data_IF_348957872093
#
_entry.id   IF_348957872093
#
_cell.length_a   1.000
_cell.length_b   1.000
_cell.length_c   1.000
_cell.angle_alpha   90.00
_cell.angle_beta   90.00
_cell.angle_gamma   90.00
#
_symmetry.space_group_name_H-M   'P 1'
#
loop_
_entity.id
_entity.type
_entity.pdbx_description
1 polymer ?
#
# COMPACT_ATOMS: atom_id res chain seq x y z
N UNK A 1 -36.56 36.74 31.37
CA UNK A 1 -35.36 34.94 31.20
C UNK A 1 -35.40 34.20 30.34
N UNK A 2 -36.68 33.23 29.80
CA UNK A 2 -36.57 32.20 28.83
C UNK A 2 -36.20 32.30 28.05
N UNK A 3 -35.90 33.19 27.11
CA UNK A 3 -35.36 33.44 25.69
C UNK A 3 -33.40 33.44 25.76
N UNK A 4 -32.82 33.62 27.47
CA UNK A 4 -31.73 33.06 27.15
C UNK A 4 -31.76 31.88 27.24
N UNK A 5 -31.65 31.19 28.43
CA UNK A 5 -31.62 30.17 28.50
C UNK A 5 -32.23 29.22 27.04
N UNK A 6 -32.83 29.35 25.91
CA UNK A 6 -33.30 28.73 25.28
C UNK A 6 -32.22 28.74 23.87
N UNK A 7 -31.31 30.08 24.28
CA UNK A 7 -30.75 29.92 22.94
C UNK A 7 -29.20 29.90 23.60
N UNK A 8 -28.93 29.55 24.86
CA UNK A 8 -27.80 29.04 25.14
C UNK A 8 -27.77 27.00 24.62
N UNK A 9 -29.19 26.52 24.94
CA UNK A 9 -29.47 24.91 24.75
C UNK A 9 -28.98 24.67 23.04
N UNK A 10 -29.62 25.89 22.11
CA UNK A 10 -29.43 25.75 20.81
C UNK A 10 -27.57 25.71 20.53
N UNK A 11 -26.59 26.65 21.29
CA UNK A 11 -25.38 26.73 21.10
C UNK A 11 -24.56 25.16 21.67
N UNK A 12 -25.27 24.87 22.66
CA UNK A 12 -25.07 23.31 23.62
C UNK A 12 -24.70 22.09 22.48
N UNK A 13 -25.64 22.35 21.66
CA UNK A 13 -26.24 21.08 20.68
C UNK A 13 -25.52 21.59 19.45
N UNK A 14 -25.26 22.30 19.35
CA UNK A 14 -24.32 22.44 18.11
C UNK A 14 -22.56 22.73 18.28
N UNK A 15 -22.13 22.89 19.20
CA UNK A 15 -20.64 22.40 19.58
C UNK A 15 -20.19 21.63 19.05
N UNK A 16 -20.96 20.00 19.54
CA UNK A 16 -19.90 18.91 19.14
C UNK A 16 -19.69 18.53 17.87
N UNK A 17 -20.97 19.35 16.83
CA UNK A 17 -20.78 18.99 15.77
C UNK A 17 -19.84 19.12 15.37
N UNK A 18 -18.80 20.23 15.50
CA UNK A 18 -17.68 20.85 14.55
C UNK A 18 -16.08 20.19 14.88
N UNK A 19 -15.97 19.42 16.29
CA UNK A 19 -14.93 18.09 16.66
C UNK A 19 -15.06 17.00 15.81
N UNK A 20 -16.15 16.49 15.18
CA UNK A 20 -15.76 14.80 14.68
C UNK A 20 -15.88 15.19 12.95
N UNK A 21 -15.15 16.70 12.60
CA UNK A 21 -15.55 17.32 10.88
C UNK A 21 -14.08 17.64 10.68
N UNK A 22 -12.88 16.84 11.19
CA UNK A 22 -11.51 17.33 11.32
C UNK A 22 -10.22 17.15 11.60
N UNK A 23 -10.80 15.31 11.54
CA UNK A 23 -9.68 14.44 10.84
C UNK A 23 -9.31 14.72 9.33
N UNK A 24 -7.85 15.71 8.97
CA UNK A 24 -7.45 15.52 7.58
C UNK A 24 -6.87 15.17 7.03
N UNK A 25 -8.10 14.27 6.67
CA UNK A 25 -7.39 12.70 5.55
C UNK A 25 -7.37 13.24 4.76
N UNK A 26 -7.59 14.28 4.21
CA UNK A 26 -7.05 14.95 2.81
C UNK A 26 -5.35 14.80 2.89
N UNK A 27 -4.69 15.10 3.64
CA UNK A 27 -3.08 14.69 3.54
C UNK A 27 -2.73 13.41 3.72
N UNK A 28 -3.41 12.27 4.29
CA UNK A 28 -3.38 10.54 4.11
C UNK A 28 -3.30 10.57 2.62
N UNK A 29 -4.74 10.98 1.87
CA UNK A 29 -5.17 10.68 1.01
C UNK A 29 -4.49 11.08 -0.75
N UNK A 30 -4.07 12.50 -0.56
CA UNK A 30 -2.97 13.16 -0.98
C UNK A 30 -1.31 12.79 -1.37
N UNK A 31 -1.04 11.32 0.04
CA UNK A 31 -0.05 10.39 -0.69
C UNK A 31 -0.30 9.71 -2.11
N UNK A 32 0.96 9.96 -2.68
CA UNK A 32 0.75 9.85 -4.24
C UNK A 32 1.54 8.22 -3.92
N UNK A 33 0.21 7.13 -3.96
CA UNK A 33 0.34 6.15 -4.44
C UNK A 33 1.30 5.51 -6.28
N UNK A 34 0.98 6.86 -6.84
CA UNK A 34 1.73 6.53 -8.30
C UNK A 34 2.28 7.81 -8.86
N UNK A 35 3.77 7.34 -9.24
CA UNK A 35 4.47 8.57 -9.66
C UNK A 35 4.48 8.45 -11.16
N UNK A 36 4.39 9.26 -12.34
CA UNK A 36 4.66 9.35 -13.72
C UNK A 36 5.80 10.07 -14.02
N UNK A 37 6.95 9.04 -14.16
CA UNK A 37 8.41 9.53 -14.50
C UNK A 37 8.82 9.10 -15.74
N UNK A 38 9.47 9.64 -16.59
CA UNK A 38 10.38 9.04 -17.63
C UNK A 38 9.10 8.48 -18.77
N UNK A 39 8.02 8.42 -18.87
CA UNK A 39 7.59 7.86 -19.57
C UNK A 39 6.75 6.67 -18.96
N UNK A 40 6.84 6.18 -17.57
CA UNK A 40 6.77 5.06 -16.83
C UNK A 40 5.76 5.51 -15.92
N UNK A 41 4.88 4.61 -15.48
CA UNK A 41 4.20 4.54 -14.28
C UNK A 41 5.30 3.84 -12.90
N UNK A 42 5.39 4.42 -11.74
CA UNK A 42 5.89 3.96 -10.87
C UNK A 42 5.34 3.91 -9.95
N UNK A 43 5.35 2.98 -8.43
CA UNK A 43 4.93 3.40 -6.95
C UNK A 43 5.83 2.25 -6.45
N UNK A 44 5.99 2.86 -5.04
CA UNK A 44 7.10 2.36 -4.06
C UNK A 44 6.14 2.63 -2.50
N UNK A 45 6.29 1.33 -2.29
CA UNK A 45 5.97 1.41 -0.67
C UNK A 45 7.01 1.18 0.03
N UNK A 46 7.43 1.53 1.29
CA UNK A 46 8.43 0.91 2.53
C UNK A 46 7.22 0.55 3.55
N UNK A 47 7.46 -0.72 3.95
CA UNK A 47 6.78 -1.14 5.00
C UNK A 47 7.37 -1.56 6.51
N UNK A 48 7.24 -1.69 7.37
CA UNK A 48 8.15 -1.88 8.56
C UNK A 48 7.17 -2.89 9.11
N UNK A 49 7.41 -4.55 9.11
CA UNK A 49 6.99 -4.87 9.76
C UNK A 49 7.74 -5.55 11.31
N UNK A 50 6.70 -5.73 12.17
CA UNK A 50 7.07 -5.58 13.86
C UNK A 50 6.35 -6.74 14.51
N UNK A 51 7.40 -7.66 15.24
CA UNK A 51 6.54 -8.83 16.17
C UNK A 51 7.88 -8.93 17.33
N UNK A 52 7.09 -9.14 18.19
CA UNK A 52 8.14 -8.98 19.78
C UNK A 52 9.56 -9.45 19.31
N UNK A 53 9.89 -10.90 18.72
CA UNK A 53 11.15 -11.24 18.26
C UNK A 53 12.07 -10.41 17.33
N UNK A 54 11.36 -10.04 16.44
CA UNK A 54 11.87 -9.47 15.10
C UNK A 54 11.25 -8.53 14.17
N UNK A 55 12.27 -7.57 13.84
CA UNK A 55 11.69 -6.52 12.79
C UNK A 55 11.87 -6.93 11.08
N UNK A 56 11.28 -6.49 10.60
CA UNK A 56 11.62 -6.82 8.96
C UNK A 56 10.92 -5.59 7.96
N UNK A 57 12.27 -5.09 7.30
CA UNK A 57 11.87 -3.98 6.65
C UNK A 57 11.17 -4.69 5.06
N UNK A 58 10.59 -4.25 4.24
CA UNK A 58 9.99 -4.57 3.00
C UNK A 58 9.81 -3.24 1.98
N UNK A 59 10.56 -3.24 1.14
CA UNK A 59 10.24 -2.76 -0.19
C UNK A 59 9.50 -3.25 -1.41
N UNK A 60 8.24 -2.37 -1.61
CA UNK A 60 7.52 -3.26 -2.46
C UNK A 60 7.50 -2.16 -3.35
N UNK A 61 8.00 -2.45 -4.97
CA UNK A 61 8.16 -1.37 -6.03
C UNK A 61 7.04 -1.75 -7.21
N UNK A 62 6.83 -0.90 -8.14
CA UNK A 62 6.14 -1.17 -9.29
C UNK A 62 6.61 -0.13 -10.40
N UNK A 63 6.94 -0.95 -11.68
CA UNK A 63 6.70 -0.09 -12.88
C UNK A 63 6.54 -0.84 -13.83
N UNK A 64 5.60 0.63 -15.03
CA UNK A 64 5.36 0.15 -15.93
C UNK A 64 5.65 1.09 -17.54
N UNK A 65 6.06 1.13 -18.91
CA UNK A 65 6.06 1.89 -19.15
C UNK A 65 4.35 2.53 -19.69
N UNK A 66 3.86 3.27 -19.70
CA UNK A 66 2.70 4.19 -20.12
C UNK A 66 2.49 3.65 -21.49
N UNK A 67 1.11 3.26 -21.88
CA UNK A 67 0.39 2.37 -22.73
C UNK A 67 0.59 0.72 -22.58
N UNK A 68 1.36 0.27 -22.05
CA UNK A 68 1.22 -1.33 -21.47
C UNK A 68 0.04 -1.42 -20.90
N UNK A 69 -0.04 -1.10 -19.62
CA UNK A 69 -1.57 -0.81 -18.85
C UNK A 69 -1.85 0.36 -18.15
N UNK A 70 -3.27 0.33 -18.48
CA UNK A 70 -3.77 1.41 -18.03
C UNK A 70 -3.79 2.32 -16.19
N UNK A 71 -3.91 3.04 -15.98
CA UNK A 71 -3.37 4.04 -14.55
C UNK A 71 -3.95 3.17 -13.75
N UNK A 72 -5.44 2.73 -13.73
CA UNK A 72 -6.15 2.03 -12.60
C UNK A 72 -5.60 0.88 -12.48
N UNK A 73 -5.73 -0.08 -13.47
CA UNK A 73 -5.27 -1.64 -13.49
C UNK A 73 -4.05 -1.71 -13.21
N UNK A 74 -3.04 -0.74 -13.26
CA UNK A 74 -1.45 -0.62 -12.39
C UNK A 74 -1.74 -0.90 -10.88
N UNK A 75 -2.11 0.61 -10.61
CA UNK A 75 -2.69 0.70 -9.11
C UNK A 75 -3.29 -0.52 -8.27
N UNK A 76 -4.24 -0.71 -9.18
CA UNK A 76 -5.08 -2.33 -8.82
C UNK A 76 -3.91 -3.76 -8.49
N UNK A 77 -3.62 -4.23 -9.58
CA UNK A 77 -2.72 -4.92 -9.50
C UNK A 77 -1.22 -4.93 -8.77
N UNK A 78 -0.63 -3.47 -8.64
CA UNK A 78 0.33 -3.39 -7.46
C UNK A 78 -0.10 -3.48 -6.41
N UNK A 79 -1.80 -3.06 -5.59
CA UNK A 79 -2.37 -3.73 -4.32
C UNK A 79 -1.99 -4.64 -4.02
N UNK A 80 -3.10 -5.50 -5.42
CA UNK A 80 -3.43 -6.96 -5.22
C UNK A 80 -2.10 -7.99 -4.46
N UNK A 81 -1.30 -7.80 -5.42
CA UNK A 81 -0.20 -8.64 -5.81
C UNK A 81 0.67 -8.18 -4.33
N UNK A 82 0.86 -6.71 -4.34
CA UNK A 82 1.42 -6.56 -2.62
C UNK A 82 0.61 -7.39 -1.73
N UNK A 83 -0.17 -7.05 -0.90
CA UNK A 83 -1.16 -7.67 -0.50
C UNK A 83 -0.99 -9.14 -0.44
N UNK A 84 -1.29 -9.76 -1.69
CA UNK A 84 -1.00 -11.76 -1.50
C UNK A 84 0.39 -11.66 -1.28
N UNK A 85 1.58 -11.32 -1.70
CA UNK A 85 3.12 -11.36 -1.47
C UNK A 85 3.19 -10.96 0.36
N UNK A 86 2.65 -10.38 0.94
CA UNK A 86 2.83 -9.81 2.39
C UNK A 86 2.18 -10.80 2.81
N UNK A 87 0.97 -11.89 2.67
CA UNK A 87 -0.04 -12.20 3.30
C UNK A 87 0.74 -13.81 3.30
N UNK A 88 1.81 -14.12 1.72
CA UNK A 88 2.14 -15.35 1.54
C UNK A 88 3.59 -15.25 2.51
N UNK A 89 4.26 -14.31 2.76
CA UNK A 89 5.22 -14.39 3.31
C UNK A 89 4.88 -14.15 4.72
N UNK A 90 3.76 -14.45 5.54
CA UNK A 90 3.81 -14.13 6.67
C UNK A 90 3.15 -15.96 6.72
N UNK A 91 2.59 -16.30 6.31
CA UNK A 91 2.03 -17.93 6.14
C UNK A 91 3.66 -18.53 6.28
N UNK A 92 4.07 -18.25 5.64
CA UNK A 92 5.57 -19.01 5.20
C UNK A 92 6.14 -18.77 6.91
N UNK A 93 6.22 -17.75 7.25
CA UNK A 93 7.06 -17.41 8.48
C UNK A 93 6.66 -18.34 9.84
N UNK A 94 5.36 -18.74 9.18
CA UNK A 94 4.27 -18.99 11.04
C UNK A 94 4.08 -18.48 12.02
N UNK A 95 3.74 -16.79 11.49
CA UNK A 95 3.35 -15.87 11.95
C UNK A 95 2.61 -15.04 12.05
N UNK A 96 1.87 -15.29 12.69
CA UNK A 96 -0.12 -15.16 13.13
C UNK A 96 -0.30 -13.46 12.58
N UNK A 97 -0.97 -13.12 11.47
CA UNK A 97 -1.26 -11.77 11.08
C UNK A 97 -1.74 -10.69 12.87
N UNK A 98 -2.12 -11.55 13.19
CA UNK A 98 -2.46 -10.93 14.47
C UNK A 98 -1.45 -10.61 15.68
N UNK A 99 -0.29 -11.05 15.47
CA UNK A 99 0.80 -10.75 16.18
C UNK A 99 2.12 -9.82 15.34
N UNK A 100 1.53 -9.17 14.65
CA UNK A 100 2.25 -8.07 13.56
C UNK A 100 1.88 -6.49 13.81
N UNK A 101 2.57 -6.02 13.90
CA UNK A 101 2.41 -4.60 13.80
C UNK A 101 2.68 -4.04 12.26
N UNK A 102 2.22 -3.85 11.62
CA UNK A 102 2.15 -3.15 10.22
C UNK A 102 2.48 -1.62 10.72
N UNK A 103 3.75 -1.12 9.99
CA UNK A 103 3.74 0.23 9.96
C UNK A 103 4.05 0.65 9.00
N UNK A 104 3.50 1.69 7.72
CA UNK A 104 4.15 2.05 6.72
C UNK A 104 5.06 3.21 6.90
N UNK A 105 6.52 2.85 6.15
CA UNK A 105 7.60 4.08 6.40
C UNK A 105 7.39 4.82 5.18
N UNK A 106 8.05 5.95 5.42
CA UNK A 106 8.19 7.48 4.36
C UNK A 106 9.12 6.58 3.01
N UNK A 107 10.15 5.89 3.83
CA UNK A 107 10.82 5.21 3.10
C UNK A 107 11.67 4.19 3.75
N UNK A 108 12.78 3.35 2.83
CA UNK A 108 13.48 2.22 3.99
C UNK A 108 14.44 3.19 4.41
N UNK A 109 14.48 2.61 5.48
CA UNK A 109 15.81 2.82 6.33
C UNK A 109 16.95 1.94 6.45
N UNK A 110 18.11 2.29 5.63
CA UNK A 110 19.14 1.73 5.21
C UNK A 110 18.72 0.81 3.31
N UNK A 111 18.50 -0.63 4.23
CA UNK A 111 18.50 -1.75 3.37
C UNK A 111 17.53 -2.45 3.65
N UNK A 112 17.02 -2.84 2.79
CA UNK A 112 15.45 -3.48 2.97
C UNK A 112 15.94 -4.92 3.27
N UNK A 113 15.34 -5.45 4.13
CA UNK A 113 15.43 -7.14 3.91
C UNK A 113 14.73 -7.86 3.49
N UNK A 114 13.83 -7.72 2.33
CA UNK A 114 13.08 -7.99 1.68
C UNK A 114 12.48 -6.74 0.22
N UNK A 115 13.04 -6.96 -0.94
CA UNK A 115 12.57 -6.50 -2.07
C UNK A 115 11.66 -6.95 -3.26
N UNK A 116 10.92 -6.60 -3.16
CA UNK A 116 9.57 -6.81 -3.76
C UNK A 116 9.49 -5.65 -4.94
N UNK A 117 9.88 -6.57 -6.66
CA UNK A 117 9.84 -5.85 -8.11
C UNK A 117 8.94 -6.08 -8.41
N UNK A 118 8.10 -5.50 -9.22
CA UNK A 118 6.95 -6.06 -10.15
C UNK A 118 6.98 -5.15 -11.42
N UNK A 119 7.57 -5.87 -12.42
CA UNK A 119 7.84 -5.12 -13.70
C UNK A 119 6.84 -5.51 -14.79
N UNK A 120 6.00 -4.52 -15.38
CA UNK A 120 4.77 -4.85 -15.90
C UNK A 120 5.05 -4.25 -17.83
N UNK A 121 5.06 -5.25 -18.58
CA UNK A 121 5.25 -5.38 -19.91
C UNK A 121 4.26 -5.87 -20.73
N UNK A 122 4.16 -5.81 -22.36
CA UNK A 122 3.10 -5.91 -22.89
C UNK A 122 2.95 -7.45 -23.09
N UNK A 123 3.30 -8.53 -22.31
CA UNK A 123 2.98 -9.82 -22.97
C UNK A 123 2.57 -9.84 -21.42
N UNK A 124 2.52 -9.75 -20.13
CA UNK A 124 2.65 -9.95 -18.58
C UNK A 124 3.35 -9.32 -17.58
N UNK A 125 3.51 -9.84 -16.78
CA UNK A 125 4.44 -8.88 -15.63
C UNK A 125 5.14 -10.06 -15.63
N UNK A 126 6.17 -9.65 -14.54
CA UNK A 126 7.32 -10.32 -13.65
C UNK A 126 7.17 -9.64 -12.10
N UNK A 127 7.27 -10.15 -11.38
CA UNK A 127 7.33 -10.18 -9.81
C UNK A 127 8.83 -10.70 -9.38
N UNK A 128 9.83 -9.57 -8.49
CA UNK A 128 11.22 -10.01 -8.31
C UNK A 128 11.15 -9.89 -7.04
N UNK A 129 11.65 -11.16 -6.38
CA UNK A 129 11.66 -11.16 -5.07
C UNK A 129 12.94 -11.17 -4.54
N UNK A 130 13.67 -10.36 -3.91
CA UNK A 130 15.25 -10.61 -3.12
C UNK A 130 15.23 -10.55 -2.18
N UNK A 131 15.80 -11.80 -1.04
CA UNK A 131 16.10 -11.50 0.28
C UNK A 131 17.05 -12.14 0.19
N UNK A 132 17.73 -12.59 1.75
CA UNK A 132 18.88 -12.96 2.29
C UNK A 132 18.79 -14.33 1.62
N UNK A 133 18.10 -15.15 1.40
CA UNK A 133 17.68 -16.53 0.65
C UNK A 133 17.99 -16.44 -0.96
N UNK A 134 17.97 -15.21 -1.45
CA UNK A 134 18.38 -15.27 -3.27
C UNK A 134 17.33 -14.73 -3.37
N UNK A 135 17.42 -14.45 -4.81
CA UNK A 135 16.57 -13.89 -5.94
C UNK A 135 15.71 -15.12 -6.79
N UNK A 136 14.49 -14.97 -6.50
CA UNK A 136 12.96 -15.55 -7.13
C UNK A 136 12.71 -14.58 -8.19
N UNK A 137 12.06 -15.68 -9.41
CA UNK A 137 11.07 -14.73 -10.31
C UNK A 137 10.00 -15.13 -10.62
N UNK A 138 8.76 -14.72 -10.07
CA UNK A 138 7.77 -15.24 -11.17
C UNK A 138 6.81 -14.82 -11.96
N UNK A 139 6.96 -15.39 -13.25
CA UNK A 139 6.11 -14.87 -14.62
C UNK A 139 5.00 -15.19 -15.08
N UNK A 140 3.91 -13.48 -14.90
CA UNK A 140 2.83 -14.32 -15.52
C UNK A 140 2.05 -13.51 -16.05
N UNK A 141 1.90 -13.95 -17.20
CA UNK A 141 0.87 -13.48 -18.88
C UNK A 141 -0.24 -12.66 -18.93
N UNK A 142 -0.45 -12.20 -19.31
CA UNK A 142 -1.97 -11.16 -19.48
C UNK A 142 -2.94 -12.11 -19.38
N UNK A 143 -2.97 -12.83 -20.41
CA UNK A 143 -4.18 -14.44 -20.52
C UNK A 143 -4.25 -14.89 -19.40
N UNK A 144 -3.00 -15.27 -18.86
CA UNK A 144 -3.76 -15.92 -16.99
C UNK A 144 -3.96 -15.05 -15.97
N UNK A 145 -3.42 -13.95 -15.95
CA UNK A 145 -3.79 -12.76 -15.10
C UNK A 145 -5.93 -12.53 -15.01
N UNK A 146 -6.06 -12.25 -16.58
CA UNK A 146 -7.43 -11.91 -16.80
C UNK A 146 -7.90 -13.00 -17.67
N UNK A 147 -7.68 -14.16 -17.24
CA UNK A 147 -8.67 -15.65 -17.58
C UNK A 147 -8.99 -15.75 -19.16
N UNK A 148 -8.34 -15.03 -20.20
CA UNK A 148 -8.36 -14.64 -21.80
C UNK A 148 -7.86 -15.97 -22.22
N UNK A 149 -9.08 -16.88 -22.55
CA UNK A 149 -9.13 -17.97 -23.56
C UNK A 149 -8.40 -17.88 -24.94
#
# INVERSE_FOLDING_TARGET
MKKIHFLCLIFFILAPSISFAQTDYSKELHERILDEVDGRYKAEDAILLETDAKSIQLKISAEAPIGVIGRDNFVSLYSTYSLILIMSMMEGSGISISDMKFRDLDGIIGFPDIEIAMVFAKSGMQIIVKSDQGVNRFTETWDKIFNKK
#
